data_IF_089999696698
#
_entry.id   IF_089999696698
#
_cell.length_a   1.000
_cell.length_b   1.000
_cell.length_c   1.000
_cell.angle_alpha   90.00
_cell.angle_beta   90.00
_cell.angle_gamma   90.00
#
_symmetry.space_group_name_H-M   'P 1'
#
loop_
_entity.id
_entity.type
_entity.pdbx_description
1 polymer ?
#
# COMPACT_ATOMS: atom_id res chain seq x y z
N UNK A 1 -1.39 -59.47 26.77
CA UNK A 1 -0.93 -58.32 26.63
C UNK A 1 -0.50 -57.66 25.88
N UNK A 2 0.05 -58.35 25.31
CA UNK A 2 0.78 -57.28 23.49
C UNK A 2 -0.38 -57.33 23.02
N UNK A 3 -1.64 -57.38 22.86
CA UNK A 3 -2.69 -56.62 21.95
C UNK A 3 -3.02 -55.34 22.70
N UNK A 4 -3.46 -55.09 24.09
CA UNK A 4 -3.15 -54.39 24.85
C UNK A 4 -2.28 -53.34 24.95
N UNK A 5 -1.34 -53.33 24.80
CA UNK A 5 -0.29 -52.19 24.17
C UNK A 5 -0.23 -51.72 22.84
N UNK A 6 -0.73 -52.65 22.09
CA UNK A 6 -0.51 -52.09 20.86
C UNK A 6 -1.89 -51.62 20.65
N UNK A 7 -2.93 -51.23 20.79
CA UNK A 7 -4.07 -50.14 21.22
C UNK A 7 -3.76 -49.36 21.60
N UNK A 8 -3.04 -49.27 23.26
CA UNK A 8 -2.53 -47.77 23.76
C UNK A 8 -1.62 -47.71 22.95
N UNK A 9 -0.40 -47.80 22.47
CA UNK A 9 0.08 -47.12 21.00
C UNK A 9 -0.46 -46.21 20.16
N UNK A 10 -1.31 -46.91 19.31
CA UNK A 10 -1.93 -46.72 18.11
C UNK A 10 -2.78 -45.26 18.86
N UNK A 11 -3.57 -45.35 19.72
CA UNK A 11 -4.00 -44.48 20.44
C UNK A 11 -3.56 -43.12 20.59
N UNK A 12 -1.49 -43.36 21.06
CA UNK A 12 -1.02 -42.34 21.31
C UNK A 12 -0.34 -41.40 20.40
N UNK A 13 -0.01 -42.65 19.12
CA UNK A 13 0.35 -42.11 17.40
C UNK A 13 -1.40 -40.82 16.85
N UNK A 14 -2.03 -41.60 17.41
CA UNK A 14 -3.55 -40.96 16.54
C UNK A 14 -3.14 -39.90 17.34
N UNK A 15 -3.07 -39.62 18.64
CA UNK A 15 -3.15 -38.58 19.57
C UNK A 15 -2.16 -37.60 19.17
N UNK A 16 -0.93 -37.74 18.88
CA UNK A 16 -0.21 -37.45 18.73
C UNK A 16 -0.20 -36.36 17.30
N UNK A 17 -0.74 -36.86 16.10
CA UNK A 17 -0.90 -36.74 14.86
C UNK A 17 -1.92 -35.50 15.01
N UNK A 18 -3.04 -35.73 15.86
CA UNK A 18 -4.35 -34.97 15.82
C UNK A 18 -3.83 -33.57 16.75
N UNK A 19 -3.14 -33.98 17.78
CA UNK A 19 -2.54 -32.58 18.69
C UNK A 19 -1.27 -32.08 17.24
N UNK A 20 -0.53 -32.68 16.53
CA UNK A 20 -0.12 -32.12 15.50
C UNK A 20 -0.25 -31.09 14.37
N UNK A 21 -1.56 -31.80 14.25
CA UNK A 21 -2.71 -31.24 13.26
C UNK A 21 -3.29 -30.21 13.47
N UNK A 22 -3.67 -30.46 14.77
CA UNK A 22 -4.30 -28.99 15.32
C UNK A 22 -3.64 -27.91 16.11
N UNK A 23 -2.16 -28.17 16.13
CA UNK A 23 -1.26 -27.46 17.09
C UNK A 23 -0.62 -26.54 15.47
N UNK A 24 -0.43 -27.09 14.28
CA UNK A 24 -0.01 -26.72 13.17
C UNK A 24 -1.02 -25.47 12.36
N UNK A 25 -1.99 -25.46 13.01
CA UNK A 25 -2.77 -24.34 11.76
C UNK A 25 -3.70 -23.23 12.84
N UNK A 26 -3.50 -22.17 12.99
CA UNK A 26 -4.16 -21.24 13.55
C UNK A 26 -5.11 -20.95 12.75
N UNK A 27 -6.37 -20.99 13.62
CA UNK A 27 -7.37 -20.98 13.37
C UNK A 27 -7.62 -19.63 11.70
N UNK A 28 -6.85 -18.69 12.10
CA UNK A 28 -6.90 -17.20 11.10
C UNK A 28 -5.70 -17.49 10.23
N UNK A 29 -5.05 -18.55 10.07
CA UNK A 29 -4.29 -18.96 8.92
C UNK A 29 -4.89 -19.56 7.34
N UNK A 30 -5.07 -18.97 6.81
CA UNK A 30 -5.46 -18.98 4.60
C UNK A 30 -4.61 -20.47 4.80
N UNK A 31 -4.78 -21.03 3.50
CA UNK A 31 -4.20 -22.21 2.66
C UNK A 31 -4.16 -21.80 1.46
N UNK A 32 -3.07 -22.08 0.58
CA UNK A 32 -2.95 -21.87 -0.64
C UNK A 32 -4.44 -22.23 -1.51
N UNK A 33 -5.15 -23.31 -0.97
CA UNK A 33 -6.02 -23.63 -1.43
C UNK A 33 -7.16 -23.17 -1.15
N UNK A 34 -7.57 -22.48 -0.44
CA UNK A 34 -8.73 -21.63 0.62
C UNK A 34 -8.33 -20.28 -0.91
N UNK A 35 -6.96 -19.51 -0.98
CA UNK A 35 -7.05 -18.49 -1.50
C UNK A 35 -7.17 -18.72 -3.12
N UNK A 36 -6.28 -19.80 -3.33
CA UNK A 36 -7.36 -20.04 -5.25
C UNK A 36 -8.62 -20.21 -5.46
N UNK A 37 -9.73 -20.23 -4.27
CA UNK A 37 -10.89 -20.45 -4.58
C UNK A 37 -11.43 -18.98 -5.53
N UNK A 38 -11.91 -19.61 -6.35
CA UNK A 38 -12.25 -18.50 -7.26
C UNK A 38 -12.94 -17.43 -6.42
N UNK A 39 -14.30 -17.73 -5.70
CA UNK A 39 -15.12 -17.17 -5.26
C UNK A 39 -14.68 -16.60 -3.73
N UNK A 40 -13.19 -16.71 -3.59
CA UNK A 40 -12.25 -16.29 -2.40
C UNK A 40 -12.56 -14.86 -2.03
N UNK A 41 -12.66 -13.81 -2.91
CA UNK A 41 -12.91 -12.50 -2.05
C UNK A 41 -14.91 -12.10 -2.07
N UNK A 42 -15.56 -13.12 -2.50
CA UNK A 42 -16.86 -12.43 -2.69
C UNK A 42 -17.51 -11.74 -1.13
N UNK A 43 -16.48 -12.49 0.15
CA UNK A 43 -17.55 -12.66 0.64
C UNK A 43 -16.58 -11.33 1.37
N UNK A 44 -15.12 -10.62 1.20
CA UNK A 44 -14.26 -10.10 1.35
C UNK A 44 -14.22 -8.92 1.52
N UNK A 45 -14.19 -7.95 2.78
CA UNK A 45 -14.06 -6.26 2.48
C UNK A 45 -13.41 -5.83 2.25
N UNK A 46 -12.35 -6.20 3.40
CA UNK A 46 -10.74 -5.55 2.55
C UNK A 46 -9.68 -6.81 2.98
N UNK A 47 -8.44 -6.05 2.95
CA UNK A 47 -7.31 -6.53 2.89
C UNK A 47 -6.45 -5.64 3.24
N UNK A 48 -5.69 -6.00 4.65
CA UNK A 48 -3.89 -5.39 4.56
C UNK A 48 -3.28 -6.23 4.35
N UNK A 49 -2.01 -5.45 3.93
CA UNK A 49 -0.68 -6.49 3.24
C UNK A 49 0.36 -5.73 4.48
N UNK A 50 1.23 -6.64 5.01
CA UNK A 50 2.35 -6.82 5.96
C UNK A 50 3.19 -6.97 5.51
N UNK A 51 4.38 -6.73 5.95
CA UNK A 51 5.77 -7.22 5.72
C UNK A 51 6.92 -7.26 6.50
N UNK A 52 8.23 -7.88 6.63
CA UNK A 52 8.55 -7.21 7.48
C UNK A 52 9.64 -6.50 6.33
N UNK A 53 10.39 -5.67 7.32
CA UNK A 53 11.36 -4.63 6.76
C UNK A 53 12.51 -5.17 6.14
N UNK A 54 13.39 -4.40 5.04
CA UNK A 54 14.64 -5.12 4.29
C UNK A 54 15.60 -5.55 5.35
N UNK A 55 15.88 -4.49 6.43
CA UNK A 55 16.93 -4.95 7.29
C UNK A 55 16.31 -6.61 8.15
N UNK A 56 15.40 -6.75 8.18
CA UNK A 56 15.35 -8.40 8.74
C UNK A 56 15.03 -8.86 8.23
N UNK A 57 14.92 -8.71 6.89
CA UNK A 57 15.07 -9.56 5.46
C UNK A 57 16.42 -10.13 4.82
N UNK A 58 17.06 -9.49 5.30
CA UNK A 58 18.78 -9.40 5.10
C UNK A 58 19.48 -11.32 5.01
N UNK A 59 18.39 -12.15 5.89
CA UNK A 59 19.11 -13.13 5.97
C UNK A 59 17.94 -14.08 5.05
N UNK A 60 17.60 -13.96 4.48
CA UNK A 60 16.09 -14.18 3.49
C UNK A 60 14.87 -14.84 4.41
N UNK A 61 15.00 -14.42 5.40
CA UNK A 61 13.55 -15.12 6.16
C UNK A 61 12.85 -14.25 6.45
N UNK A 62 12.69 -12.84 6.20
CA UNK A 62 11.39 -11.85 5.69
C UNK A 62 10.08 -12.55 5.83
N UNK A 63 8.75 -12.32 6.25
CA UNK A 63 8.03 -12.87 5.92
C UNK A 63 6.34 -11.77 5.44
N UNK A 64 5.80 -11.98 4.60
CA UNK A 64 4.74 -11.31 4.50
C UNK A 64 3.60 -11.67 4.81
N UNK A 65 2.17 -11.15 4.75
CA UNK A 65 0.64 -11.35 5.19
C UNK A 65 0.58 -10.75 3.89
N UNK A 66 -1.02 -11.54 3.65
CA UNK A 66 -2.24 -10.77 2.92
C UNK A 66 -3.04 -10.88 3.89
N UNK A 67 -3.84 -10.30 5.16
CA UNK A 67 -4.91 -10.39 6.05
C UNK A 67 -5.86 -10.14 5.10
N UNK A 68 -6.89 -10.84 4.74
CA UNK A 68 -8.37 -10.69 4.43
C UNK A 68 -9.53 -10.43 5.63
N UNK A 69 -10.00 -9.43 5.46
CA UNK A 69 -11.35 -9.14 6.46
C UNK A 69 -12.61 -9.42 5.57
N UNK A 70 -13.46 -10.40 6.64
CA UNK A 70 -14.76 -10.97 5.37
C UNK A 70 -15.52 -9.83 6.32
N UNK A 71 -16.91 -9.43 5.58
CA UNK A 71 -17.38 -8.66 5.88
C UNK A 71 -18.67 -8.69 7.17
N UNK A 72 -18.18 -9.61 8.17
CA UNK A 72 -18.36 -9.97 9.42
C UNK A 72 -17.12 -9.12 10.58
N UNK A 73 -16.27 -8.85 9.73
CA UNK A 73 -15.21 -8.52 10.52
C UNK A 73 -14.28 -9.19 11.14
N UNK A 74 -14.20 -10.84 10.69
CA UNK A 74 -13.46 -11.67 11.14
C UNK A 74 -12.04 -11.48 9.60
N UNK A 75 -11.02 -11.52 10.69
CA UNK A 75 -9.92 -11.23 10.04
C UNK A 75 -8.98 -12.85 9.98
N UNK A 76 -8.31 -13.25 8.32
CA UNK A 76 -7.71 -14.74 8.26
C UNK A 76 -6.96 -14.35 7.06
N UNK A 77 -5.19 -14.61 7.63
CA UNK A 77 -4.39 -13.88 6.99
C UNK A 77 -3.60 -15.35 6.24
N UNK A 78 -2.66 -14.93 4.69
CA UNK A 78 -2.07 -15.75 4.06
C UNK A 78 -0.88 -15.46 4.08
N UNK A 79 -0.07 -15.99 4.43
CA UNK A 79 1.35 -15.75 5.17
C UNK A 79 2.06 -15.76 3.26
N UNK A 80 3.17 -15.33 3.24
CA UNK A 80 4.17 -15.35 1.82
C UNK A 80 5.61 -14.69 2.12
N UNK A 81 6.43 -14.87 1.29
CA UNK A 81 7.34 -14.56 1.69
C UNK A 81 7.95 -12.95 1.82
N UNK A 82 8.99 -12.06 2.75
CA UNK A 82 8.73 -11.06 2.90
C UNK A 82 9.20 -9.64 1.22
N UNK A 83 8.42 -9.38 1.54
CA UNK A 83 9.06 -7.66 0.49
C UNK A 83 8.50 -6.23 1.05
N UNK A 84 9.26 -6.11 1.38
CA UNK A 84 9.08 -4.37 2.40
C UNK A 84 8.30 -3.50 1.45
N UNK A 85 7.72 -2.78 1.72
CA UNK A 85 7.14 -1.46 0.85
C UNK A 85 6.15 -2.47 -0.46
N UNK A 86 6.12 -3.66 -0.53
CA UNK A 86 4.86 -4.54 -1.41
C UNK A 86 3.63 -3.85 -1.21
N UNK A 87 2.83 -4.12 -2.22
CA UNK A 87 1.85 -3.50 -2.51
C UNK A 87 0.21 -4.84 -2.99
N UNK A 88 -0.41 -3.83 -3.04
CA UNK A 88 -1.73 -4.88 -3.73
C UNK A 88 -2.22 -4.04 -4.97
N UNK A 89 -2.87 -5.00 -6.00
CA UNK A 89 -4.07 -4.24 -6.52
C UNK A 89 -5.08 -4.65 -7.23
N UNK A 90 -6.45 -4.00 -7.26
CA UNK A 90 -7.26 -4.23 -7.27
C UNK A 90 -8.29 -4.33 -8.92
N UNK A 91 -8.89 -5.10 -9.53
CA UNK A 91 -9.84 -5.26 -10.32
C UNK A 91 -11.09 -5.65 -9.96
N UNK A 92 -12.23 -5.28 -10.42
CA UNK A 92 -13.41 -5.90 -10.23
C UNK A 92 -13.68 -7.53 -10.38
N UNK A 93 -12.57 -8.43 -10.35
CA UNK A 93 -12.71 -9.35 -10.05
C UNK A 93 -11.40 -10.44 -9.54
N UNK A 94 -10.20 -9.38 -9.83
CA UNK A 94 -9.06 -10.02 -8.95
C UNK A 94 -8.58 -8.79 -7.96
N UNK A 95 -7.70 -9.80 -7.12
CA UNK A 95 -6.61 -8.82 -6.51
C UNK A 95 -5.10 -9.17 -6.90
N UNK A 96 -4.06 -8.91 -7.28
CA UNK A 96 -3.15 -8.88 -7.06
C UNK A 96 -2.54 -8.72 -6.45
N UNK A 97 -1.52 -9.89 -5.60
CA UNK A 97 -1.03 -10.11 -4.01
C UNK A 97 0.74 -10.14 -4.76
N UNK A 98 2.01 -9.56 -3.82
CA UNK A 98 2.60 -10.35 -4.40
C UNK A 98 3.94 -10.39 -2.84
N UNK A 99 4.85 -11.15 -3.18
CA UNK A 99 6.45 -11.28 -2.11
C UNK A 99 6.82 -11.36 -3.62
N UNK A 100 8.52 -11.01 -2.49
CA UNK A 100 9.45 -10.85 -3.53
C UNK A 100 10.48 -11.53 -4.52
N UNK A 101 9.84 -12.63 -4.73
CA UNK A 101 9.63 -13.79 -5.57
C UNK A 101 8.51 -13.99 -6.94
N UNK A 102 7.44 -13.62 -6.05
CA UNK A 102 6.10 -14.47 -6.83
C UNK A 102 5.19 -13.02 -6.64
N UNK A 103 4.44 -12.93 -8.19
CA UNK A 103 2.59 -12.24 -7.91
C UNK A 103 2.17 -13.27 -8.17
N UNK A 104 1.17 -13.00 -7.53
CA UNK A 104 -0.47 -13.97 -7.66
C UNK A 104 -1.59 -13.16 -7.80
N UNK A 105 -2.40 -13.57 -8.76
CA UNK A 105 -3.70 -13.22 -9.20
C UNK A 105 -4.48 -14.20 -8.12
N UNK A 106 -5.52 -13.63 -7.54
CA UNK A 106 -6.32 -13.89 -6.54
C UNK A 106 -7.72 -13.77 -7.07
N UNK A 107 -8.61 -14.81 -7.42
CA UNK A 107 -10.38 -14.35 -7.28
C UNK A 107 -10.87 -14.97 -8.38
N UNK A 108 -11.48 -14.47 -9.63
CA UNK A 108 -12.16 -15.58 -11.06
C UNK A 108 -11.49 -16.38 -11.51
N UNK A 109 -10.05 -15.49 -11.85
CA UNK A 109 -8.70 -16.57 -11.83
C UNK A 109 -7.55 -16.65 -11.30
N UNK A 110 -7.40 -17.66 -11.46
CA UNK A 110 -5.81 -17.51 -10.61
C UNK A 110 -4.66 -17.54 -11.26
N UNK A 111 -3.52 -17.08 -11.03
CA UNK A 111 -2.40 -17.15 -11.87
C UNK A 111 -1.14 -16.80 -10.40
N UNK A 112 0.02 -17.56 -10.83
CA UNK A 112 1.42 -17.36 -10.41
C UNK A 112 1.90 -17.10 -10.87
N UNK A 113 3.16 -16.24 -10.87
CA UNK A 113 3.91 -15.95 -11.63
C UNK A 113 5.60 -15.17 -10.91
N UNK A 114 6.18 -16.09 -11.40
CA UNK A 114 7.68 -15.90 -10.92
C UNK A 114 8.11 -14.84 -11.21
N UNK A 115 9.26 -14.82 -10.85
CA UNK A 115 10.03 -13.07 -11.20
C UNK A 115 11.02 -13.11 -10.23
N UNK A 116 12.32 -12.29 -10.98
CA UNK A 116 13.63 -11.96 -10.76
C UNK A 116 12.93 -11.19 -9.02
N UNK A 117 13.84 -11.73 -7.73
CA UNK A 117 14.10 -10.97 -6.44
C UNK A 117 13.60 -9.31 -6.43
N UNK A 118 12.98 -9.60 -5.71
CA UNK A 118 12.93 -7.67 -5.05
C UNK A 118 12.56 -7.40 -3.64
N UNK A 119 13.80 -6.15 -3.27
CA UNK A 119 14.09 -5.96 -2.17
C UNK A 119 13.11 -5.11 -1.56
N UNK A 120 12.34 -4.30 -2.17
CA UNK A 120 11.48 -2.76 -1.67
C UNK A 120 10.20 -2.97 -3.12
N UNK A 121 9.16 -2.92 -2.62
CA UNK A 121 7.85 -2.40 -3.55
C UNK A 121 7.94 -1.03 -3.35
N UNK A 122 7.10 -0.20 -4.83
CA UNK A 122 6.95 1.18 -4.69
C UNK A 122 5.55 1.32 -4.92
N UNK A 123 4.86 0.56 -5.70
CA UNK A 123 3.43 0.28 -6.31
C UNK A 123 2.86 -0.86 -7.18
N UNK A 124 1.91 -1.19 -6.42
CA UNK A 124 0.80 -1.66 -7.49
C UNK A 124 -0.41 -0.85 -8.69
N UNK A 125 -0.66 -1.41 -9.32
CA UNK A 125 -2.20 -0.58 -9.86
C UNK A 125 -3.00 -1.85 -10.91
N UNK A 126 -3.90 -1.12 -11.54
CA UNK A 126 -4.30 -2.10 -12.78
C UNK A 126 -4.66 -0.65 -13.20
N UNK A 127 -5.10 -1.14 -14.76
CA UNK A 127 -5.05 -0.37 -15.96
C UNK A 127 -6.17 -0.89 -16.49
N UNK A 128 -7.28 -0.32 -16.03
CA UNK A 128 -8.83 -0.85 -16.80
C UNK A 128 -9.23 -1.11 -18.13
N UNK A 129 -8.09 0.13 -18.39
CA UNK A 129 -9.08 0.16 -20.12
C UNK A 129 -7.58 -0.61 -20.85
N UNK A 130 -6.85 -1.46 -19.97
CA UNK A 130 -5.67 -2.18 -20.99
C UNK A 130 -6.02 -3.80 -20.19
N UNK A 131 -7.15 -3.73 -18.92
CA UNK A 131 -7.06 -5.09 -18.44
C UNK A 131 -5.82 -5.70 -17.56
N UNK A 132 -4.69 -4.89 -17.29
CA UNK A 132 -3.49 -5.14 -17.23
C UNK A 132 -3.25 -4.98 -15.28
N UNK A 133 -2.98 -5.88 -15.13
CA UNK A 133 -2.26 -5.11 -13.27
C UNK A 133 -0.42 -5.10 -13.72
N UNK A 134 0.18 -4.04 -13.01
CA UNK A 134 1.34 -3.83 -13.07
C UNK A 134 1.92 -3.49 -11.40
N UNK A 135 3.26 -4.22 -10.99
CA UNK A 135 4.17 -3.47 -10.11
C UNK A 135 5.35 -3.31 -9.96
N UNK A 136 5.93 -1.91 -9.39
CA UNK A 136 7.52 -1.18 -9.23
C UNK A 136 7.88 -1.25 -8.31
N UNK A 137 9.15 -1.60 -8.52
CA UNK A 137 10.43 -1.97 -7.41
C UNK A 137 11.27 -0.91 -7.21
N UNK A 138 11.59 -0.17 -6.57
CA UNK A 138 12.57 0.46 -6.29
C UNK A 138 14.21 -0.86 -5.75
N UNK A 139 14.59 -1.15 -7.07
CA UNK A 139 15.53 -2.64 -7.18
C UNK A 139 17.04 -2.42 -6.96
N UNK A 140 17.54 -0.77 -6.42
CA UNK A 140 19.09 -0.93 -5.61
C UNK A 140 20.00 0.20 -6.87
N UNK A 141 20.94 0.40 -6.52
CA UNK A 141 22.34 1.03 -7.06
C UNK A 141 22.77 0.32 -7.90
N UNK A 142 23.28 0.31 -9.18
CA UNK A 142 23.48 -0.19 -10.58
C UNK A 142 24.84 0.18 -10.39
N UNK A 143 25.95 -0.80 -11.27
CA UNK A 143 27.29 -0.67 -11.63
C UNK A 143 27.66 0.53 -11.99
N UNK A 144 27.14 1.68 -12.20
CA UNK A 144 27.84 2.64 -12.60
C UNK A 144 27.05 4.15 -11.87
N UNK A 145 27.21 3.75 -10.11
CA UNK A 145 26.49 4.99 -9.65
C UNK A 145 25.25 5.36 -9.91
N UNK A 146 24.49 4.92 -10.81
CA UNK A 146 22.93 5.36 -10.79
C UNK A 146 22.14 4.12 -10.19
N UNK A 147 20.82 4.36 -10.72
CA UNK A 147 19.65 3.68 -9.60
C UNK A 147 18.66 2.74 -10.65
N UNK A 148 18.66 1.40 -10.41
CA UNK A 148 17.44 0.76 -11.08
C UNK A 148 16.31 0.13 -10.33
N UNK A 149 15.51 0.84 -11.26
CA UNK A 149 13.97 0.20 -10.90
C UNK A 149 13.34 -0.83 -11.68
N UNK A 150 12.43 -1.62 -11.11
CA UNK A 150 12.12 -2.67 -12.19
C UNK A 150 10.73 -2.64 -11.94
N UNK A 151 9.79 -2.59 -13.69
CA UNK A 151 8.25 -2.50 -13.73
C UNK A 151 8.04 -4.45 -14.05
N UNK A 152 7.02 -4.56 -13.60
CA UNK A 152 6.50 -5.82 -14.10
C UNK A 152 4.90 -5.61 -14.59
N UNK A 153 4.56 -5.84 -15.36
CA UNK A 153 2.81 -5.74 -15.87
C UNK A 153 2.31 -7.18 -16.46
N UNK A 154 1.08 -7.16 -16.84
CA UNK A 154 0.49 -8.95 -16.93
C UNK A 154 -1.16 -8.42 -16.89
N UNK A 155 -1.58 -9.92 -17.19
CA UNK A 155 -2.76 -10.18 -16.52
C UNK A 155 -2.98 -11.98 -16.21
N UNK A 156 -3.66 -12.85 -16.54
CA UNK A 156 -4.09 -13.90 -16.41
C UNK A 156 -3.21 -14.87 -17.45
N UNK A 157 -3.39 -13.72 -18.56
CA UNK A 157 -2.45 -14.75 -19.51
C UNK A 157 -1.09 -14.14 -19.48
N UNK A 158 -0.11 -14.03 -18.49
CA UNK A 158 1.22 -13.73 -18.68
C UNK A 158 1.14 -12.33 -17.98
N UNK A 159 2.55 -12.30 -17.32
CA UNK A 159 3.19 -11.00 -17.21
C UNK A 159 5.08 -10.67 -18.06
N UNK A 160 4.97 -9.68 -17.97
CA UNK A 160 6.91 -9.21 -18.96
C UNK A 160 7.38 -8.66 -17.51
N UNK A 161 8.31 -7.97 -18.15
CA UNK A 161 8.93 -7.36 -17.05
C UNK A 161 9.96 -6.32 -17.39
N UNK A 162 10.42 -5.13 -17.29
CA UNK A 162 11.41 -4.18 -17.71
C UNK A 162 11.91 -3.18 -17.14
N UNK A 163 12.90 -2.72 -17.25
CA UNK A 163 13.92 -1.44 -16.62
C UNK A 163 13.44 0.11 -16.57
N UNK A 164 12.91 0.54 -15.35
CA UNK A 164 12.83 1.93 -15.18
C UNK A 164 14.47 2.44 -14.55
N UNK A 165 15.32 3.20 -15.31
CA UNK A 165 16.84 3.49 -14.87
C UNK A 165 16.81 4.73 -14.00
N UNK A 166 16.10 4.99 -13.21
CA UNK A 166 15.42 5.54 -12.35
C UNK A 166 15.56 5.20 -10.49
N UNK A 167 15.54 6.25 -9.66
CA UNK A 167 14.93 6.06 -8.14
C UNK A 167 13.35 6.76 -8.69
N UNK A 168 12.87 5.80 -7.97
CA UNK A 168 11.59 6.52 -8.41
C UNK A 168 10.88 6.91 -6.77
N UNK A 169 10.94 8.50 -6.66
CA UNK A 169 10.38 8.73 -5.81
C UNK A 169 8.88 8.75 -4.95
N UNK A 170 7.91 8.82 -5.91
CA UNK A 170 6.40 8.39 -5.75
C UNK A 170 6.39 8.18 -7.33
N UNK A 171 4.64 7.21 -7.26
CA UNK A 171 3.98 6.93 -8.26
C UNK A 171 2.74 7.11 -8.11
N UNK A 172 2.48 6.96 -9.51
CA UNK A 172 0.44 6.85 -9.49
C UNK A 172 0.02 6.46 -10.91
N UNK A 173 -1.23 6.15 -10.80
CA UNK A 173 -1.85 5.66 -12.29
C UNK A 173 -3.38 5.87 -12.37
N UNK A 174 -3.79 6.52 -13.29
CA UNK A 174 -5.03 6.45 -13.85
C UNK A 174 -5.49 5.20 -14.74
N UNK A 175 -7.00 4.69 -14.72
CA UNK A 175 -7.10 3.47 -16.08
C UNK A 175 -6.42 3.23 -16.92
N UNK A 176 -5.69 4.34 -17.26
CA UNK A 176 -4.99 4.09 -18.65
C UNK A 176 -3.20 4.44 -18.47
N UNK A 177 -2.79 5.06 -17.37
CA UNK A 177 -1.41 6.12 -17.44
C UNK A 177 -0.41 5.52 -16.47
N UNK A 178 0.64 5.40 -16.22
CA UNK A 178 0.99 5.42 -15.25
C UNK A 178 2.25 6.21 -15.13
N UNK A 179 2.23 7.13 -13.63
CA UNK A 179 3.03 8.14 -13.41
C UNK A 179 4.02 8.20 -12.59
N UNK A 180 5.57 8.44 -12.59
CA UNK A 180 6.74 8.58 -11.93
C UNK A 180 6.97 9.52 -11.50
N UNK A 181 7.39 10.19 -10.14
CA UNK A 181 8.00 11.27 -9.97
C UNK A 181 9.53 10.49 -9.41
N UNK A 182 10.80 10.50 -10.19
CA UNK A 182 11.61 10.03 -10.60
C UNK A 182 12.92 11.27 -9.78
N UNK A 183 13.56 11.17 -8.75
CA UNK A 183 14.40 11.98 -7.99
C UNK A 183 15.77 11.45 -8.53
N UNK A 184 16.91 12.49 -8.80
CA UNK A 184 18.18 12.54 -9.06
C UNK A 184 18.27 13.17 -8.19
N UNK A 185 19.37 12.57 -6.55
CA UNK A 185 19.54 13.11 -5.32
C UNK A 185 20.98 14.09 -5.26
N UNK A 186 21.78 13.54 -6.09
CA UNK A 186 23.21 14.37 -6.38
C UNK A 186 22.54 15.70 -7.39
N UNK A 187 22.36 15.51 -7.86
CA UNK A 187 21.16 17.06 -8.51
C UNK A 187 20.75 17.83 -7.72
N UNK A 188 20.07 17.16 -6.88
CA UNK A 188 18.81 17.20 -6.15
C UNK A 188 17.30 17.89 -7.20
N UNK A 189 17.13 17.04 -8.30
CA UNK A 189 16.31 16.75 -9.28
C UNK A 189 15.33 16.33 -9.64
N UNK A 190 14.24 16.44 -9.62
CA UNK A 190 12.87 15.87 -9.42
C UNK A 190 12.13 15.56 -10.79
N UNK A 191 11.85 15.02 -11.62
CA UNK A 191 11.18 14.96 -12.85
C UNK A 191 9.75 14.03 -12.76
N UNK A 192 8.98 14.72 -13.49
CA UNK A 192 7.73 13.71 -13.57
C UNK A 192 7.84 13.32 -15.02
N UNK A 193 7.49 11.98 -15.18
CA UNK A 193 7.57 10.59 -16.35
C UNK A 193 6.17 10.04 -16.57
N UNK A 194 5.75 9.82 -17.46
CA UNK A 194 5.02 9.25 -17.90
C UNK A 194 5.49 7.39 -18.69
N UNK A 195 4.67 6.72 -18.33
CA UNK A 195 5.12 5.14 -18.51
C UNK A 195 4.24 5.11 -19.14
N UNK A 196 4.01 4.45 -20.67
CA UNK A 196 2.97 3.72 -21.36
C UNK A 196 3.36 2.07 -21.36
N UNK A 197 2.47 1.27 -21.39
CA UNK A 197 2.67 -0.10 -21.47
C UNK A 197 1.58 -0.52 -22.79
N UNK A 198 2.28 0.23 -24.13
CA UNK A 198 1.40 -0.42 -25.83
C UNK A 198 2.26 -1.37 -25.98
N UNK A 199 1.32 -2.05 -26.65
CA UNK A 199 2.02 -3.11 -27.88
C UNK A 199 3.31 -4.18 -27.59
N UNK A 200 2.93 -4.46 -25.95
CA UNK A 200 3.84 -5.16 -25.29
C UNK A 200 5.42 -4.40 -25.11
N UNK A 201 5.34 -3.14 -25.44
CA UNK A 201 6.48 -1.71 -25.26
C UNK A 201 6.42 -0.80 -23.84
N UNK A 202 7.71 -0.64 -23.34
CA UNK A 202 7.63 -0.20 -22.16
C UNK A 202 8.10 1.01 -22.24
N UNK A 203 7.23 2.14 -22.80
CA UNK A 203 7.69 3.47 -23.29
C UNK A 203 7.67 4.43 -22.15
N UNK A 204 9.24 5.30 -21.67
CA UNK A 204 9.39 5.87 -20.88
C UNK A 204 8.67 7.90 -21.61
N UNK A 205 8.32 8.67 -20.99
CA UNK A 205 8.11 9.44 -21.70
C UNK A 205 8.42 11.15 -20.13
N UNK A 206 9.31 12.08 -20.39
CA UNK A 206 9.50 12.71 -19.63
C UNK A 206 8.30 14.02 -19.93
N UNK A 207 7.62 14.31 -18.67
CA UNK A 207 6.56 15.38 -18.86
C UNK A 207 7.38 16.86 -18.26
N UNK A 208 7.78 16.70 -17.22
CA UNK A 208 8.43 17.78 -16.64
C UNK A 208 9.36 17.34 -15.17
N UNK A 209 10.39 18.69 -15.28
CA UNK A 209 11.14 18.63 -14.38
C UNK A 209 10.80 19.91 -13.28
N UNK A 210 10.33 19.06 -12.06
CA UNK A 210 9.79 20.20 -10.94
C UNK A 210 10.44 21.81 -10.50
N UNK A 211 9.71 22.47 -10.95
CA UNK A 211 10.28 24.03 -9.94
C UNK A 211 10.41 24.06 -8.81
N UNK A 212 11.75 23.30 -7.70
CA UNK A 212 11.85 23.21 -6.53
C UNK A 212 12.31 24.21 -5.83
N UNK A 213 12.20 24.66 -4.97
CA UNK A 213 13.22 25.87 -3.83
C UNK A 213 14.37 24.73 -3.42
N UNK A 214 15.34 26.22 -3.84
CA UNK A 214 16.93 25.89 -3.89
C UNK A 214 17.02 25.35 -1.85
N UNK A 215 17.95 24.78 -1.96
CA UNK A 215 18.59 24.03 -0.60
C UNK A 215 16.96 23.31 0.21
N UNK A 216 16.36 22.57 -0.54
CA UNK A 216 15.49 21.95 0.21
C UNK A 216 15.08 20.54 -0.38
N UNK A 217 14.76 19.72 0.41
CA UNK A 217 14.90 18.11 0.00
C UNK A 217 13.47 17.58 0.48
N UNK A 218 12.91 16.77 -1.01
CA UNK A 218 11.26 16.52 -0.97
C UNK A 218 11.16 15.15 -0.86
N UNK A 219 10.28 14.86 0.25
CA UNK A 219 9.81 13.61 0.47
C UNK A 219 8.41 13.02 -0.26
N UNK A 220 7.87 11.82 -0.19
CA UNK A 220 7.14 11.50 -1.08
C UNK A 220 5.81 11.21 0.16
N UNK A 221 4.78 12.26 0.21
CA UNK A 221 3.42 11.96 1.38
C UNK A 221 2.36 11.22 0.39
N UNK A 222 2.23 11.29 -0.61
CA UNK A 222 0.68 10.62 -1.30
C UNK A 222 1.29 9.86 -2.80
N UNK A 223 0.18 8.87 -3.40
CA UNK A 223 0.50 8.97 -5.07
C UNK A 223 0.34 10.11 -5.55
N UNK A 224 0.69 9.68 -6.78
CA UNK A 224 0.32 11.18 -7.70
C UNK A 224 -0.88 10.87 -8.30
N UNK A 225 -1.80 11.61 -8.07
CA UNK A 225 -3.02 11.72 -8.65
C UNK A 225 -3.33 12.52 -9.77
N UNK A 226 -3.99 12.49 -10.76
CA UNK A 226 -3.96 12.93 -12.00
C UNK A 226 -6.16 13.08 -12.41
N UNK A 227 -6.33 14.34 -12.95
CA UNK A 227 -7.50 14.24 -13.75
C UNK A 227 -7.64 14.68 -15.20
N UNK A 228 -8.49 15.09 -15.84
CA UNK A 228 -8.41 15.91 -16.96
C UNK A 228 -7.17 17.54 -17.49
N UNK A 229 -7.21 18.00 -15.60
CA UNK A 229 -6.59 19.48 -16.26
C UNK A 229 -4.96 19.40 -15.41
N UNK A 230 -4.71 18.84 -14.71
CA UNK A 230 -4.11 18.80 -13.64
C UNK A 230 -3.22 17.63 -12.86
N UNK A 231 -1.82 17.37 -12.87
CA UNK A 231 -1.36 16.54 -12.15
C UNK A 231 -1.12 16.81 -10.84
N UNK A 232 -1.25 16.02 -9.43
CA UNK A 232 -1.53 15.94 -8.49
C UNK A 232 -0.41 15.57 -7.91
N UNK A 233 0.95 16.51 -7.22
CA UNK A 233 1.61 15.84 -6.72
C UNK A 233 1.94 16.52 -5.48
N UNK A 234 2.12 15.67 -4.10
CA UNK A 234 1.82 15.57 -2.49
C UNK A 234 3.35 15.51 -1.97
N UNK A 235 4.31 16.10 -1.57
CA UNK A 235 5.77 16.40 -1.18
C UNK A 235 5.56 17.01 0.44
N UNK A 236 6.22 16.13 1.09
CA UNK A 236 6.76 16.81 2.26
C UNK A 236 8.10 17.67 1.80
N UNK A 237 7.67 18.82 1.91
CA UNK A 237 9.27 19.72 1.45
C UNK A 237 9.84 20.25 2.82
N UNK A 238 11.12 20.08 2.80
CA UNK A 238 12.04 20.29 4.10
C UNK A 238 13.63 21.07 3.70
N UNK A 239 13.62 21.83 4.85
CA UNK A 239 14.41 23.15 4.58
C UNK A 239 15.60 22.59 5.08
N UNK A 240 16.97 23.08 5.67
CA UNK A 240 17.95 22.77 6.16
C UNK A 240 18.14 22.94 7.31
N UNK A 241 17.16 23.82 8.00
CA UNK A 241 17.02 23.64 9.47
C UNK A 241 15.77 22.66 10.08
N UNK A 242 15.77 21.51 9.27
CA UNK A 242 14.69 20.68 9.68
C UNK A 242 13.17 20.94 10.12
N UNK A 243 12.54 21.62 9.54
CA UNK A 243 11.13 22.37 9.46
C UNK A 243 10.69 21.57 7.95
N UNK A 244 9.29 21.22 7.77
CA UNK A 244 8.49 20.22 7.36
C UNK A 244 7.60 21.12 7.06
N UNK A 245 6.75 21.34 5.34
CA UNK A 245 5.61 22.29 5.19
C UNK A 245 5.49 21.04 4.32
N UNK A 246 3.74 20.89 4.38
CA UNK A 246 3.14 20.01 3.51
C UNK A 246 2.62 20.82 1.77
N UNK A 247 3.36 20.07 1.11
CA UNK A 247 3.24 20.90 0.08
C UNK A 247 2.42 20.64 -1.06
N UNK A 248 1.04 20.90 -1.73
CA UNK A 248 1.04 20.20 -2.97
C UNK A 248 1.34 20.76 -4.23
N UNK A 249 1.77 20.14 -5.50
CA UNK A 249 1.86 20.24 -6.63
C UNK A 249 1.06 20.44 -7.55
N UNK A 250 0.30 21.73 -8.35
CA UNK A 250 -0.65 21.27 -9.05
C UNK A 250 0.03 21.64 -10.80
N UNK A 251 0.27 20.60 -11.55
CA UNK A 251 1.03 21.04 -13.08
C UNK A 251 -0.16 21.20 -14.30
N UNK A 252 -0.18 21.74 -14.54
CA UNK A 252 -1.28 21.86 -15.47
C UNK A 252 -1.01 21.20 -16.49
N UNK A 253 -1.68 20.16 -16.77
CA UNK A 253 -1.62 18.77 -18.10
C UNK A 253 -1.30 19.63 -19.39
N UNK A 254 -1.89 21.00 -19.81
CA UNK A 254 -1.46 21.43 -21.58
C UNK A 254 -0.87 22.75 -21.11
N UNK A 255 -0.57 23.27 -19.88
CA UNK A 255 0.59 24.70 -20.20
C UNK A 255 2.01 24.26 -19.17
N UNK A 256 1.77 23.18 -18.80
CA UNK A 256 3.06 22.87 -17.86
C UNK A 256 3.39 23.54 -17.10
N UNK A 257 2.40 24.76 -16.53
CA UNK A 257 2.52 25.46 -15.34
C UNK A 257 1.76 24.61 -13.97
N UNK A 258 3.25 24.87 -12.86
CA UNK A 258 3.48 24.50 -11.73
C UNK A 258 2.80 25.44 -10.93
N UNK A 259 1.58 25.42 -9.91
CA UNK A 259 1.29 25.89 -8.99
C UNK A 259 1.26 25.30 -7.64
N UNK A 260 2.39 26.24 -6.48
CA UNK A 260 2.44 25.63 -5.35
C UNK A 260 0.96 25.79 -3.91
N UNK A 261 0.48 24.54 -3.78
CA UNK A 261 -0.35 25.24 -2.41
C UNK A 261 0.45 24.41 -1.36
N UNK A 262 0.34 25.60 -0.38
CA UNK A 262 0.70 24.78 0.88
C UNK A 262 -0.71 24.46 1.96
N UNK A 263 -0.52 23.25 2.12
CA UNK A 263 -1.61 22.42 3.18
C UNK A 263 -1.14 22.52 4.59
N UNK A 264 -0.08 22.90 5.02
CA UNK A 264 0.66 22.69 6.10
C UNK A 264 2.15 23.26 6.69
N UNK A 265 2.49 23.72 7.52
CA UNK A 265 3.98 24.67 7.65
C UNK A 265 4.46 24.72 8.81
N UNK A 266 5.81 24.69 8.57
CA UNK A 266 6.68 24.73 10.11
C UNK A 266 6.26 23.68 10.96
N UNK A 267 6.21 22.87 11.12
CA UNK A 267 6.61 21.16 11.46
C UNK A 267 7.88 21.11 11.67
N UNK A 268 8.34 20.42 13.11
CA UNK A 268 9.82 20.21 13.33
C UNK A 268 10.07 18.76 12.39
N UNK A 269 11.02 18.45 12.01
CA UNK A 269 11.18 17.16 11.57
C UNK A 269 10.81 15.94 12.10
N UNK A 270 10.24 15.02 12.03
CA UNK A 270 9.23 13.81 12.90
C UNK A 270 8.20 14.31 13.39
N UNK A 271 8.17 15.21 13.22
CA UNK A 271 5.86 15.88 13.97
C UNK A 271 5.40 14.77 13.36
N UNK A 272 4.55 14.04 13.80
CA UNK A 272 3.58 13.03 13.33
C UNK A 272 2.37 13.62 12.60
N UNK A 273 2.23 14.88 12.34
CA UNK A 273 1.45 15.84 11.35
C UNK A 273 2.43 16.04 9.87
N UNK A 274 3.49 16.06 10.52
CA UNK A 274 4.14 15.92 9.07
C UNK A 274 4.02 14.87 7.83
N UNK A 275 3.50 13.74 8.51
CA UNK A 275 4.08 12.24 7.64
C UNK A 275 2.64 12.21 7.34
N UNK A 276 2.65 11.51 6.17
CA UNK A 276 1.28 10.49 5.78
C UNK A 276 0.65 9.20 6.37
N UNK A 277 -0.47 9.15 6.40
CA UNK A 277 -1.09 7.69 7.06
C UNK A 277 -0.77 6.71 6.36
N UNK A 278 -0.93 7.01 5.07
CA UNK A 278 -0.26 6.02 4.19
C UNK A 278 0.51 6.54 3.27
N UNK A 279 1.61 6.01 2.11
CA UNK A 279 1.95 7.01 1.19
C UNK A 279 1.73 6.57 -0.20
N UNK A 280 1.39 5.53 -0.43
CA UNK A 280 0.31 4.77 -1.07
C UNK A 280 -1.03 5.27 -1.42
N UNK A 281 -1.68 5.30 -0.50
CA UNK A 281 -3.75 5.42 -0.40
C UNK A 281 -3.79 6.56 0.11
N UNK A 282 -2.59 8.03 0.85
CA UNK A 282 -3.32 8.47 2.03
C UNK A 282 -3.74 9.68 0.67
N UNK A 283 -4.02 9.70 -0.24
CA UNK A 283 -5.03 10.72 -1.15
C UNK A 283 -5.62 10.10 -2.16
N UNK A 284 -6.55 11.26 -2.15
CA UNK A 284 -7.89 10.89 -3.35
C UNK A 284 -8.43 11.98 -4.28
N UNK A 285 -9.12 11.81 -5.10
CA UNK A 285 -9.90 12.86 -5.88
C UNK A 285 -10.79 12.08 -5.90
N UNK A 286 -11.89 13.43 -5.00
CA UNK A 286 -13.40 13.13 -5.73
C UNK A 286 -14.03 14.18 -6.22
N UNK A 287 -14.80 14.02 -6.96
CA UNK A 287 -15.78 15.23 -7.33
C UNK A 287 -14.57 16.59 -7.53
N UNK A 288 -13.75 16.52 -8.55
CA UNK A 288 -12.87 17.67 -8.64
C UNK A 288 -12.01 17.94 -7.61
N UNK A 289 -12.18 17.51 -5.90
CA UNK A 289 -11.25 18.16 -5.09
C UNK A 289 -10.13 16.78 -4.49
N UNK A 290 -9.18 17.59 -4.21
CA UNK A 290 -8.05 16.84 -3.73
C UNK A 290 -8.04 16.21 -2.49
N UNK A 291 -8.29 15.42 -1.91
CA UNK A 291 -8.37 14.84 -0.28
C UNK A 291 -6.83 14.19 -0.01
N UNK A 292 -6.20 14.60 1.44
CA UNK A 292 -5.29 14.26 2.01
C UNK A 292 -5.55 14.06 3.47
N UNK A 293 -5.21 12.43 3.67
CA UNK A 293 -5.00 12.04 5.46
C UNK A 293 -3.19 12.50 5.98
N UNK A 294 -3.17 12.87 7.00
CA UNK A 294 -2.03 12.92 7.37
C UNK A 294 -1.83 12.28 8.80
N UNK A 295 -0.93 12.45 9.32
CA UNK A 295 -0.41 11.01 10.24
C UNK A 295 -1.12 11.67 11.61
N UNK A 296 -1.67 12.41 11.75
CA UNK A 296 -2.21 12.70 12.88
C UNK A 296 -4.24 12.99 12.54
N UNK A 297 -4.34 12.18 11.56
CA UNK A 297 -6.02 12.04 11.41
C UNK A 297 -6.43 13.60 10.71
N UNK A 298 -5.83 14.43 10.43
CA UNK A 298 -6.00 15.47 9.49
C UNK A 298 -6.51 15.53 8.31
N UNK A 299 -7.90 15.52 7.41
CA UNK A 299 -7.86 15.35 6.32
C UNK A 299 -8.28 16.93 5.89
N UNK A 300 -7.09 16.93 4.71
CA UNK A 300 -7.27 18.67 4.10
C UNK A 300 -8.08 18.42 2.45
N UNK A 301 -9.06 19.07 2.14
CA UNK A 301 -9.04 19.33 0.83
C UNK A 301 -8.57 20.16 -0.08
N UNK A 302 -8.31 20.13 -1.32
CA UNK A 302 -7.84 21.18 -1.67
C UNK A 302 -8.95 20.88 -3.44
N UNK A 303 -9.71 21.78 -4.26
CA UNK A 303 -10.08 22.19 -5.22
C UNK A 303 -8.95 22.62 -6.19
N UNK A 304 -9.67 21.76 -7.81
CA UNK A 304 -8.50 21.92 -9.00
C UNK A 304 -8.05 23.02 -9.25
N UNK A 305 -8.22 24.38 -8.62
CA UNK A 305 -7.59 26.00 -8.21
C UNK A 305 -6.70 25.83 -7.83
N UNK A 306 -6.49 25.52 -6.65
CA UNK A 306 -5.83 25.42 -5.25
C UNK A 306 -6.41 25.93 -4.19
N UNK A 307 -7.89 26.16 -3.87
CA UNK A 307 -8.03 26.62 -3.26
C UNK A 307 -8.36 25.71 -2.08
N UNK A 308 -7.87 25.69 -0.50
CA UNK A 308 -8.63 25.02 0.37
C UNK A 308 -9.86 25.04 0.65
N UNK A 309 -10.61 23.73 0.52
CA UNK A 309 -11.91 23.57 1.15
C UNK A 309 -12.08 22.40 1.95
N UNK A 310 -13.13 22.34 2.66
CA UNK A 310 -13.84 21.06 4.11
C UNK A 310 -12.58 20.46 4.55
N UNK A 311 -12.23 21.02 5.22
CA UNK A 311 -11.23 20.27 6.46
C UNK A 311 -11.98 19.78 7.32
N UNK A 312 -11.46 18.21 7.71
CA UNK A 312 -12.35 17.47 9.00
C UNK A 312 -10.90 16.84 9.50
N UNK A 313 -11.14 16.60 10.83
CA UNK A 313 -10.21 15.51 11.76
C UNK A 313 -10.93 13.97 11.65
N UNK A 314 -10.51 13.25 12.08
CA UNK A 314 -11.12 12.08 12.29
C UNK A 314 -11.58 11.84 13.49
N UNK A 315 -12.13 10.95 14.32
CA UNK A 315 -13.29 11.32 15.44
C UNK A 315 -11.73 10.51 16.40
N UNK A 316 -11.41 10.77 17.58
CA UNK A 316 -10.94 10.93 18.49
C UNK A 316 -9.34 9.44 18.11
N UNK A 317 -8.91 10.55 16.80
CA UNK A 317 -7.50 10.39 16.48
C UNK A 317 -6.28 10.53 17.05
N UNK A 318 -5.69 9.26 17.59
CA UNK A 318 -4.08 10.13 18.83
C UNK A 318 -3.39 11.04 17.54
N UNK A 319 -2.70 12.08 18.91
CA UNK A 319 -2.04 12.97 18.03
C UNK A 319 -0.43 12.56 18.65
N UNK A 320 -0.47 11.66 19.30
CA UNK A 320 1.09 11.32 19.70
C UNK A 320 1.97 10.82 18.16
N UNK A 321 1.50 10.24 17.18
CA UNK A 321 2.23 9.70 16.31
C UNK A 321 2.42 8.59 16.43
N UNK A 322 2.01 7.42 17.64
CA UNK A 322 2.28 6.22 18.14
C UNK A 322 1.10 5.30 16.85
N UNK A 323 2.10 4.68 16.17
CA UNK A 323 0.84 4.00 15.59
C UNK A 323 1.32 2.13 15.47
N UNK A 324 0.06 1.57 15.16
CA UNK A 324 -0.13 0.29 15.67
C UNK A 324 -0.27 -1.01 14.87
N UNK A 325 -0.16 0.07 13.07
CA UNK A 325 0.03 -0.24 11.93
C UNK A 325 -1.98 0.10 11.19
N UNK A 326 -2.21 1.30 11.60
CA UNK A 326 -2.96 1.94 10.96
C UNK A 326 -3.29 2.45 9.75
N UNK A 327 -4.08 2.49 8.95
CA UNK A 327 -3.75 2.39 7.68
C UNK A 327 -5.11 3.47 7.27
N UNK A 328 -5.18 4.03 5.92
CA UNK A 328 -6.51 4.73 5.30
C UNK A 328 -6.50 4.45 3.68
N UNK A 329 -7.54 4.56 3.31
CA UNK A 329 -7.91 4.22 2.03
C UNK A 329 -8.83 5.03 1.69
N UNK A 330 -9.17 5.59 0.24
CA UNK A 330 -10.14 6.50 -0.07
C UNK A 330 -10.68 5.25 -1.37
N UNK A 331 -12.42 5.64 -1.29
CA UNK A 331 -12.78 5.06 -2.06
C UNK A 331 -13.95 5.53 -2.30
N UNK A 332 -15.15 5.82 -3.68
CA UNK A 332 -16.38 6.48 -3.69
C UNK A 332 -16.21 7.38 -2.96
N UNK A 333 -17.06 7.71 -1.94
CA UNK A 333 -17.54 8.81 -1.51
C UNK A 333 -16.96 9.15 -0.01
N UNK A 334 -16.09 8.01 0.24
CA UNK A 334 -15.56 7.87 1.53
C UNK A 334 -13.88 7.36 1.83
N UNK A 335 -14.42 7.87 2.93
CA UNK A 335 -12.40 7.14 3.62
C UNK A 335 -12.46 6.19 4.81
N UNK A 336 -12.18 5.37 4.39
CA UNK A 336 -11.73 3.93 5.30
C UNK A 336 -10.41 4.05 5.87
N UNK A 337 -10.72 3.77 7.10
CA UNK A 337 -9.47 4.36 8.24
C UNK A 337 -9.48 2.78 9.40
N UNK A 338 -8.45 1.93 9.01
CA UNK A 338 -8.22 1.05 10.29
C UNK A 338 -7.69 1.28 10.86
N UNK A 339 -8.03 1.31 12.83
CA UNK A 339 -7.65 1.63 13.43
C UNK A 339 -6.91 0.51 14.71
N UNK A 340 -6.28 1.51 15.58
CA UNK A 340 -6.24 0.30 16.82
C UNK A 340 -6.79 0.93 17.73
N UNK A 341 -7.04 0.36 19.05
CA UNK A 341 -7.40 0.69 20.49
C UNK A 341 -7.35 -0.41 21.36
N UNK A 342 -6.65 -0.09 22.20
CA UNK A 342 -5.83 -1.43 23.53
C UNK A 342 -7.01 -1.89 24.21
N UNK A 343 -8.23 -0.43 24.53
CA UNK A 343 -9.10 -0.59 25.38
C UNK A 343 -10.48 -1.52 24.65
N UNK A 344 -10.21 -1.38 23.65
CA UNK A 344 -11.58 -2.36 22.92
C UNK A 344 -11.46 -3.53 23.01
N UNK A 345 -12.50 -4.72 22.87
CA UNK A 345 -12.21 -6.12 22.91
C UNK A 345 -11.61 -6.78 22.01
N UNK A 346 -12.05 -6.10 20.53
CA UNK A 346 -11.57 -6.46 19.31
C UNK A 346 -10.57 -4.99 19.57
N UNK A 347 -8.94 -5.46 19.36
CA UNK A 347 -7.66 -3.96 19.54
C UNK A 347 -7.93 -3.35 18.26
N UNK A 348 -8.22 -4.20 17.12
CA UNK A 348 -8.73 -3.41 15.75
C UNK A 348 -9.74 -3.17 15.33
N UNK A 349 -9.99 -2.19 14.37
CA UNK A 349 -11.56 -1.77 14.08
C UNK A 349 -11.57 -1.17 12.85
N UNK A 350 -12.32 -1.24 11.76
CA UNK A 350 -12.74 -0.45 10.73
C UNK A 350 -13.70 1.13 10.66
N UNK A 351 -13.10 2.25 10.45
CA UNK A 351 -14.13 3.36 10.50
C UNK A 351 -14.08 3.85 8.97
N UNK A 352 -15.27 4.30 8.53
CA UNK A 352 -15.59 4.89 7.27
C UNK A 352 -15.79 6.25 7.86
N UNK A 353 -15.57 7.41 6.81
CA UNK A 353 -15.71 9.02 6.90
C UNK A 353 -16.16 9.37 5.60
N UNK A 354 -17.49 10.10 5.52
CA UNK A 354 -17.98 10.57 4.37
C UNK A 354 -16.78 11.79 3.79
N UNK A 355 -16.58 11.77 2.57
CA UNK A 355 -15.95 12.91 2.28
C UNK A 355 -16.54 14.33 1.87
N UNK A 356 -18.11 13.89 2.06
CA UNK A 356 -19.04 15.05 1.52
C UNK A 356 -19.03 16.31 2.74
N UNK A 357 -19.13 15.53 4.14
CA UNK A 357 -19.11 16.32 5.32
C UNK A 357 -18.21 16.53 6.55
N UNK A 358 -17.28 15.13 6.16
CA UNK A 358 -16.21 14.66 7.65
C UNK A 358 -16.83 13.62 8.41
N UNK A 359 -18.04 13.37 8.42
CA UNK A 359 -18.94 12.50 9.40
C UNK A 359 -18.47 11.03 9.16
N UNK A 360 -18.41 10.70 10.56
CA UNK A 360 -18.57 9.48 10.69
C UNK A 360 -19.76 8.34 10.25
N UNK A 361 -19.44 7.50 9.39
CA UNK A 361 -20.77 6.36 8.57
C UNK A 361 -20.66 5.25 9.34
N UNK A 362 -20.01 4.81 9.49
CA UNK A 362 -20.04 3.56 10.49
C UNK A 362 -18.48 2.99 10.92
N UNK A 363 -18.68 1.94 11.99
CA UNK A 363 -18.02 1.33 12.61
C UNK A 363 -17.66 -0.03 13.01
N UNK A 364 -16.62 -0.75 12.57
CA UNK A 364 -16.90 -2.32 12.87
C UNK A 364 -15.32 -2.82 13.16
N UNK A 365 -15.53 -3.64 14.50
CA UNK A 365 -14.80 -4.19 15.23
C UNK A 365 -14.11 -5.81 13.92
N UNK A 366 -12.80 -5.73 14.28
CA UNK A 366 -12.03 -6.89 13.25
C UNK A 366 -11.45 -7.73 14.34
N UNK A 367 -11.98 -9.07 14.63
CA UNK A 367 -11.41 -10.23 15.63
C UNK A 367 -10.70 -10.66 14.97
N UNK A 368 -9.39 -10.93 15.24
CA UNK A 368 -8.18 -11.80 15.16
C UNK A 368 -7.37 -10.96 14.09
N UNK A 369 -7.12 -9.91 14.17
CA UNK A 369 -6.07 -9.57 13.65
C UNK A 369 -4.90 -9.25 14.29
N UNK A 370 -5.41 -9.23 15.77
CA UNK A 370 -4.16 -9.06 17.12
C UNK A 370 -3.55 -10.63 16.76
N UNK A 371 -4.65 -11.18 16.98
CA UNK A 371 -4.09 -13.18 17.36
C UNK A 371 -2.73 -13.02 15.70
N UNK A 372 -3.29 -13.29 14.74
CA UNK A 372 -2.62 -12.69 13.65
C UNK A 372 -1.28 -12.08 13.91
N UNK A 373 -0.79 -10.83 13.99
CA UNK A 373 0.10 -9.89 14.75
C UNK A 373 1.19 -10.64 15.79
N UNK A 374 0.05 -10.50 16.52
CA UNK A 374 0.98 -11.75 17.58
C UNK A 374 1.74 -12.71 17.62
N UNK A 375 1.18 -13.44 16.57
CA UNK A 375 1.63 -15.11 15.95
C UNK A 375 2.78 -14.94 15.73
N UNK A 376 3.59 -13.81 14.86
CA UNK A 376 5.17 -13.66 14.59
C UNK A 376 6.02 -13.70 15.42
N UNK A 377 7.05 -14.33 15.56
CA UNK A 377 7.79 -14.37 16.13
C UNK A 377 9.05 -14.72 15.67
N UNK A 378 9.73 -14.04 16.20
CA UNK A 378 11.64 -13.76 16.08
C UNK A 378 11.75 -12.82 14.92
N UNK A 379 10.53 -12.05 14.63
CA UNK A 379 10.67 -10.69 13.89
C UNK A 379 9.29 -9.77 13.72
N UNK A 380 9.33 -8.37 13.44
CA UNK A 380 8.31 -8.05 13.46
C UNK A 380 7.70 -7.92 11.58
N UNK A 381 5.97 -7.35 11.93
CA UNK A 381 5.92 -6.86 10.27
C UNK A 381 4.92 -5.69 10.47
N UNK A 382 4.84 -5.09 9.26
CA UNK A 382 4.51 -3.63 9.53
C UNK A 382 3.89 -3.84 7.82
N UNK A 383 2.54 -2.90 8.55
CA UNK A 383 1.56 -2.46 7.45
C UNK A 383 2.24 -1.64 6.32
N UNK A 384 2.00 -1.91 4.97
CA UNK A 384 2.59 -0.93 3.80
C UNK A 384 1.28 -0.89 2.87
N UNK A 385 0.17 -1.75 2.81
CA UNK A 385 -0.85 -1.17 2.12
C UNK A 385 -1.91 -1.35 2.69
N UNK A 386 -3.14 -0.96 2.37
CA UNK A 386 -4.49 -1.35 2.72
C UNK A 386 -5.54 -1.02 1.67
N UNK A 387 -6.60 -2.18 1.33
CA UNK A 387 -7.20 -1.79 0.20
C UNK A 387 -8.90 -2.28 0.91
N UNK A 388 -10.26 -2.06 0.50
CA UNK A 388 -11.44 -2.20 0.51
C UNK A 388 -11.97 -2.97 -0.80
N UNK A 389 -12.34 -3.66 -0.64
CA UNK A 389 -12.71 -4.74 -2.19
C UNK A 389 -13.79 -4.66 -2.57
N UNK A 390 -14.78 -3.95 -1.75
CA UNK A 390 -16.50 -3.59 -2.24
C UNK A 390 -16.76 -2.13 -1.91
#
# INVERSE_FOLDING_TARGET
MKKKLGIALLIIIVLMITVTTKIGHSENELTIDTINHPDFLKDKQAVVYLSTTADQDMNNKGISYAVFIDDQGKACGFQMAGLELGSMAISDKQLLIEDKHTMRLIGEKNAVIDRKYQHTGERTGYLAKQDIFFSIYNSGTNSTDGYNSNIYWGNDEGFRGGNLPYYILSSGSTEEEIFLLTADLEKNEYTLRKVVLKNNQLEKNDIKKLEIKKGYQYAPLAPILSDNLHYYILLSEVSNDNRENTVLFLLNKKTLEQTKVELNTGYMTNDPAAFSINSKNGAYLWRDVFFYVNGIGEVFAVSKDGQEQNKFLLEDFPQDGIRHNEEAYFVGDQLFVLRYDDSKKDKYYLESYSLENGEKVEEQGIEGLDKILSSVKGTSIYSYDFKILK
#
